data_IF_985231240492
#
_entry.id   IF_985231240492
#
_cell.length_a   1.000
_cell.length_b   1.000
_cell.length_c   1.000
_cell.angle_alpha   90.00
_cell.angle_beta   90.00
_cell.angle_gamma   90.00
#
_symmetry.space_group_name_H-M   'P 1'
#
loop_
_entity.id
_entity.type
_entity.pdbx_description
1 polymer ?
#
# COMPACT_ATOMS: atom_id res chain seq x y z
N UNK A 1 -15.75 27.41 -8.17
CA UNK A 1 -17.22 27.47 -7.49
C UNK A 1 -17.59 25.50 -8.11
N UNK A 2 -17.37 25.26 -9.51
CA UNK A 2 -18.11 23.78 -9.61
C UNK A 2 -17.35 22.57 -9.26
N UNK A 3 -15.99 22.53 -8.79
CA UNK A 3 -14.93 21.76 -7.96
C UNK A 3 -15.82 21.32 -6.46
N UNK A 4 -15.90 22.46 -5.48
CA UNK A 4 -16.73 22.39 -4.30
C UNK A 4 -18.55 21.99 -4.75
N UNK A 5 -18.82 22.07 -5.76
CA UNK A 5 -20.29 21.72 -6.14
C UNK A 5 -19.74 19.86 -6.23
N UNK A 6 -18.91 19.53 -6.88
CA UNK A 6 -18.68 17.92 -6.93
C UNK A 6 -18.30 17.36 -6.11
N UNK A 7 -17.65 18.16 -4.67
CA UNK A 7 -17.23 17.63 -3.63
C UNK A 7 -18.85 17.36 -2.87
N UNK A 8 -19.63 18.45 -2.83
CA UNK A 8 -20.47 18.63 -1.69
C UNK A 8 -21.85 17.00 -2.75
N UNK A 9 -22.18 17.02 -3.96
CA UNK A 9 -22.24 16.14 -4.47
C UNK A 9 -21.58 14.75 -3.96
N UNK A 10 -20.58 14.08 -3.84
CA UNK A 10 -19.98 12.83 -3.09
C UNK A 10 -20.44 13.23 -1.64
N UNK A 11 -20.53 13.88 -1.07
CA UNK A 11 -20.85 13.81 0.01
C UNK A 11 -22.57 13.51 0.70
N UNK A 12 -23.37 14.36 -0.43
CA UNK A 12 -24.66 14.00 -0.31
C UNK A 12 -24.73 12.17 -0.65
N UNK A 13 -24.02 11.46 -1.31
CA UNK A 13 -24.29 10.22 -1.15
C UNK A 13 -23.66 9.24 -0.33
N UNK A 14 -22.78 9.91 0.35
CA UNK A 14 -22.19 9.27 1.73
C UNK A 14 -23.03 8.73 2.68
N UNK A 15 -23.41 7.35 3.30
CA UNK A 15 -24.09 6.87 4.58
C UNK A 15 -23.35 7.53 5.63
N UNK A 16 -24.25 7.16 6.84
CA UNK A 16 -23.67 7.91 7.90
C UNK A 16 -22.39 7.35 8.24
N UNK A 17 -22.06 6.02 8.10
CA UNK A 17 -20.96 5.57 8.60
C UNK A 17 -20.07 6.13 8.17
N UNK A 18 -19.96 6.14 6.36
CA UNK A 18 -19.08 6.92 5.95
C UNK A 18 -18.82 7.93 5.82
N UNK A 19 -20.01 8.97 6.46
CA UNK A 19 -19.41 10.47 6.61
C UNK A 19 -19.01 10.65 8.01
N UNK A 20 -18.98 9.56 8.97
CA UNK A 20 -18.31 9.48 10.14
C UNK A 20 -16.69 9.13 10.01
N UNK A 21 -16.50 8.80 9.47
CA UNK A 21 -15.18 8.23 8.99
C UNK A 21 -14.29 9.53 8.19
N UNK A 22 -15.22 10.07 6.96
CA UNK A 22 -14.70 11.17 6.50
C UNK A 22 -14.04 12.55 7.53
N UNK A 23 -15.13 12.55 8.06
CA UNK A 23 -15.36 13.62 9.10
C UNK A 23 -14.31 13.52 10.43
N UNK A 24 -14.10 12.45 10.58
CA UNK A 24 -13.12 11.97 11.74
C UNK A 24 -11.94 12.89 11.81
N UNK A 25 -11.61 13.41 12.75
CA UNK A 25 -10.23 14.03 13.03
C UNK A 25 -9.59 13.80 14.30
N UNK A 26 -9.65 12.48 14.50
CA UNK A 26 -8.49 11.77 15.30
C UNK A 26 -7.14 12.23 14.64
N UNK A 27 -6.14 12.23 15.68
CA UNK A 27 -5.05 12.07 14.96
C UNK A 27 -4.37 10.83 14.69
N UNK A 28 -5.18 9.95 14.94
CA UNK A 28 -5.14 8.39 14.18
C UNK A 28 -6.36 7.67 13.95
N UNK A 29 -7.14 7.34 12.98
CA UNK A 29 -7.89 6.91 12.88
C UNK A 29 -7.86 5.52 11.52
N UNK A 30 -8.51 4.37 12.58
CA UNK A 30 -8.75 3.63 11.63
C UNK A 30 -10.07 3.04 11.06
N UNK A 31 -9.87 2.70 9.76
CA UNK A 31 -11.58 2.25 9.38
C UNK A 31 -11.34 0.60 9.02
N UNK A 32 -12.42 -0.33 9.87
CA UNK A 32 -12.10 -1.38 9.38
C UNK A 32 -13.91 -1.46 8.51
N UNK A 33 -13.15 -1.69 7.10
CA UNK A 33 -14.38 -1.50 6.13
C UNK A 33 -14.78 -3.16 5.13
N UNK A 34 -15.74 -3.17 5.45
CA UNK A 34 -16.04 -4.84 5.06
C UNK A 34 -15.74 -4.45 3.34
N UNK A 35 -15.95 -5.53 2.60
CA UNK A 35 -15.73 -5.83 1.27
C UNK A 35 -16.80 -4.73 0.91
N UNK A 36 -16.85 -4.38 -0.40
CA UNK A 36 -17.63 -3.77 -0.94
C UNK A 36 -18.58 -2.45 -0.47
N UNK A 37 -18.13 -2.32 1.06
CA UNK A 37 -18.25 -0.94 1.02
C UNK A 37 -18.10 0.54 1.19
N UNK A 38 -17.19 0.76 -0.01
CA UNK A 38 -17.02 1.89 -0.24
C UNK A 38 -15.86 2.87 0.03
N UNK A 39 -14.87 1.68 0.47
CA UNK A 39 -13.21 2.18 0.79
C UNK A 39 -12.77 3.06 0.33
N UNK A 40 -12.75 3.09 -0.90
CA UNK A 40 -12.27 4.37 -1.84
C UNK A 40 -13.12 5.36 -2.49
N UNK A 41 -14.53 5.33 -2.06
CA UNK A 41 -14.94 6.38 -1.78
C UNK A 41 -14.76 7.18 -0.50
N UNK A 42 -14.81 6.52 0.44
CA UNK A 42 -14.40 7.24 1.93
C UNK A 42 -13.43 7.76 1.33
N UNK A 43 -11.79 7.00 1.50
CA UNK A 43 -10.42 7.36 1.25
C UNK A 43 -10.69 8.77 0.34
N UNK A 44 -11.19 9.03 -1.00
CA UNK A 44 -11.71 10.00 -1.92
C UNK A 44 -12.09 11.04 -1.38
N UNK A 45 -12.87 10.86 -0.68
CA UNK A 45 -13.93 11.95 -0.05
C UNK A 45 -13.20 12.65 1.02
N UNK A 46 -12.16 11.91 2.27
CA UNK A 46 -11.43 12.20 2.87
C UNK A 46 -10.13 12.84 2.64
N UNK A 47 -9.99 12.27 1.62
CA UNK A 47 -8.15 13.70 1.05
C UNK A 47 -9.22 14.77 0.19
N UNK A 48 -10.10 14.87 -0.15
CA UNK A 48 -11.49 16.32 -0.83
C UNK A 48 -11.63 16.84 1.05
N UNK A 49 -12.28 16.22 1.78
CA UNK A 49 -12.43 17.04 2.73
C UNK A 49 -11.33 17.82 3.45
N UNK A 50 -10.08 16.97 3.88
CA UNK A 50 -8.68 17.79 4.27
C UNK A 50 -8.40 18.75 3.21
N UNK A 51 -8.36 18.96 1.94
CA UNK A 51 -8.16 19.85 0.86
C UNK A 51 -9.02 20.87 0.92
N UNK A 52 -10.25 20.86 0.83
CA UNK A 52 -11.25 21.82 0.97
C UNK A 52 -11.87 22.35 2.01
N UNK A 53 -12.13 21.70 3.10
CA UNK A 53 -12.83 22.27 4.48
C UNK A 53 -11.70 22.16 5.50
N UNK A 54 -10.38 21.53 5.34
CA UNK A 54 -9.14 21.35 6.15
C UNK A 54 -8.10 22.68 6.05
N UNK A 55 -7.77 23.20 4.04
CA UNK A 55 -7.10 23.92 3.75
C UNK A 55 -5.72 23.18 3.44
N UNK A 56 -6.16 21.53 3.64
CA UNK A 56 -4.39 21.49 3.47
C UNK A 56 -3.90 21.02 1.99
N UNK A 57 -2.93 21.57 1.98
CA UNK A 57 -2.46 21.31 0.49
C UNK A 57 -2.41 19.63 -0.24
N UNK A 58 -2.93 19.54 -1.20
CA UNK A 58 -2.52 17.85 -1.76
C UNK A 58 -1.14 17.41 -1.44
N UNK A 59 0.01 18.24 -1.40
CA UNK A 59 1.63 18.22 -1.66
C UNK A 59 1.67 17.57 0.14
N UNK A 60 1.20 18.33 1.15
CA UNK A 60 1.20 17.38 2.67
C UNK A 60 0.44 16.51 2.50
N UNK A 61 -0.06 16.03 1.44
CA UNK A 61 -0.79 14.48 1.32
C UNK A 61 -0.08 13.38 1.08
N UNK A 62 0.24 11.77 2.19
CA UNK A 62 0.92 11.15 1.51
C UNK A 62 -0.31 9.95 1.80
N UNK A 63 -0.06 9.49 0.51
CA UNK A 63 -1.83 8.38 0.32
C UNK A 63 -1.22 7.05 -0.89
N UNK A 64 -1.14 5.75 0.62
CA UNK A 64 -1.01 4.86 -0.19
C UNK A 64 -1.56 4.15 -0.49
N UNK A 65 -1.33 2.98 -1.20
CA UNK A 65 -1.99 1.79 -2.02
C UNK A 65 -0.96 0.73 -1.93
N UNK A 66 -1.41 0.07 -2.47
CA UNK A 66 -0.91 -1.86 -2.79
C UNK A 66 -0.45 -2.20 -3.54
N UNK A 67 -1.58 -1.55 -4.93
CA UNK A 67 -1.41 -1.41 -6.20
C UNK A 67 -1.18 -0.50 -7.24
N UNK A 68 -0.43 -0.48 -8.14
CA UNK A 68 -0.83 0.98 -9.09
C UNK A 68 -1.69 1.14 -9.22
N UNK A 69 -2.65 0.09 -10.18
CA UNK A 69 -4.05 0.34 -10.92
C UNK A 69 -4.76 0.77 -9.45
N UNK A 70 -4.69 0.82 -8.09
CA UNK A 70 -5.75 1.32 -7.21
C UNK A 70 -5.16 2.82 -7.23
N UNK A 71 -3.76 3.21 -7.10
CA UNK A 71 -2.92 4.34 -6.91
C UNK A 71 -3.86 5.30 -8.18
N UNK A 72 -3.76 4.60 -9.31
CA UNK A 72 -4.27 5.17 -10.61
C UNK A 72 -5.58 5.24 -10.81
N UNK A 73 -6.33 4.63 -9.93
CA UNK A 73 -8.34 4.33 -9.95
C UNK A 73 -8.39 6.18 -8.85
N UNK A 74 -7.31 6.42 -8.04
CA UNK A 74 -7.54 7.64 -6.95
C UNK A 74 -7.30 8.95 -7.44
N UNK A 75 -5.80 8.84 -8.60
CA UNK A 75 -5.86 9.83 -9.27
C UNK A 75 -6.74 10.13 -9.94
N UNK A 76 -7.10 9.36 -10.93
CA UNK A 76 -8.32 9.54 -11.79
C UNK A 76 -9.79 9.86 -11.27
N UNK A 77 -9.92 9.51 -10.19
CA UNK A 77 -10.92 9.71 -10.09
C UNK A 77 -10.85 11.54 -9.38
N UNK A 78 -9.76 11.66 -8.76
CA UNK A 78 -9.15 13.20 -8.29
C UNK A 78 -9.42 13.70 -9.61
N UNK A 79 -8.50 13.49 -10.40
CA UNK A 79 -8.47 14.34 -12.08
C UNK A 79 -10.52 14.73 -11.99
N UNK A 80 -11.08 13.75 -12.23
CA UNK A 80 -12.36 13.91 -12.82
C UNK A 80 -12.96 14.83 -11.83
N UNK A 81 -12.96 15.20 -10.68
CA UNK A 81 -13.20 15.98 -9.62
C UNK A 81 -12.89 17.34 -9.44
N UNK A 82 -11.47 16.94 -10.37
CA UNK A 82 -10.86 18.09 -10.21
C UNK A 82 -9.17 18.27 -11.42
N UNK A 83 -9.88 18.72 -12.11
CA UNK A 83 -9.25 18.52 -13.67
C UNK A 83 -8.04 19.37 -13.89
N UNK A 84 -7.79 20.48 -12.76
CA UNK A 84 -6.58 21.28 -12.54
C UNK A 84 -5.82 20.91 -11.54
N UNK A 85 -5.63 19.73 -11.23
CA UNK A 85 -4.58 19.27 -10.00
C UNK A 85 -3.53 19.01 -10.89
N UNK A 86 -2.18 19.74 -10.79
CA UNK A 86 -0.89 19.39 -11.42
C UNK A 86 -0.44 18.10 -10.51
N UNK A 87 0.17 17.27 -11.79
CA UNK A 87 0.95 16.11 -11.42
C UNK A 87 1.47 16.04 -10.48
N UNK A 88 2.44 16.79 -9.80
CA UNK A 88 3.49 17.53 -8.96
C UNK A 88 2.99 17.46 -7.66
N UNK A 89 1.64 17.85 -7.57
CA UNK A 89 0.92 18.18 -6.33
C UNK A 89 0.56 16.58 -5.47
N UNK A 90 -0.38 15.56 -6.43
CA UNK A 90 0.05 14.51 -5.71
C UNK A 90 1.12 13.34 -6.27
N UNK A 91 2.53 13.84 -5.50
CA UNK A 91 3.95 13.57 -5.58
C UNK A 91 3.76 12.46 -4.91
N UNK A 92 2.94 12.33 -3.48
CA UNK A 92 2.74 11.67 -2.29
C UNK A 92 1.45 10.39 -2.68
N UNK A 93 0.88 10.48 -3.62
CA UNK A 93 0.19 9.65 -4.24
C UNK A 93 0.68 8.54 -4.76
N UNK A 94 0.48 7.59 -4.80
CA UNK A 94 1.25 6.28 -5.13
C UNK A 94 1.05 4.86 -4.13
N UNK A 95 2.10 3.71 -5.11
CA UNK A 95 2.23 2.95 -3.83
C UNK A 95 3.43 3.43 -3.26
N UNK A 96 3.70 2.11 -1.92
CA UNK A 96 4.55 2.59 -1.36
C UNK A 96 6.24 2.61 -1.94
N UNK A 97 6.38 1.43 -2.44
CA UNK A 97 7.58 2.07 -3.91
C UNK A 97 7.56 3.71 -4.29
N UNK A 98 6.59 3.61 -4.88
CA UNK A 98 6.62 4.86 -6.08
C UNK A 98 6.44 5.83 -5.06
N UNK A 99 6.30 5.84 -3.72
CA UNK A 99 6.15 7.11 -3.21
C UNK A 99 7.92 7.61 -2.87
N UNK A 100 8.16 6.40 -2.34
CA UNK A 100 9.77 6.47 -1.76
C UNK A 100 10.50 6.71 -3.00
N UNK A 101 10.38 6.11 -4.44
CA UNK A 101 11.16 6.15 -5.55
C UNK A 101 11.22 7.55 -5.41
N UNK A 102 10.18 8.90 -6.01
CA UNK A 102 9.72 9.88 -6.18
C UNK A 102 10.35 10.61 -4.55
N UNK A 103 10.11 10.38 -3.59
CA UNK A 103 11.36 10.87 -2.55
C UNK A 103 12.53 11.10 -2.42
N UNK A 104 12.99 9.34 -2.72
CA UNK A 104 14.85 9.46 -3.44
C UNK A 104 15.17 9.98 -4.11
N UNK A 105 14.50 10.34 -5.31
CA UNK A 105 15.14 11.38 -6.73
C UNK A 105 14.30 12.34 -6.77
N UNK A 106 14.00 13.27 -5.56
CA UNK A 106 13.31 14.73 -5.98
C UNK A 106 13.39 15.53 -4.43
N UNK A 107 13.46 14.44 -2.95
CA UNK A 107 13.58 15.36 -2.14
C UNK A 107 14.61 14.90 -1.48
N UNK A 108 14.69 13.89 -0.97
CA UNK A 108 15.78 13.42 -0.20
C UNK A 108 17.20 13.29 -0.64
N UNK A 109 18.79 13.75 0.20
CA UNK A 109 19.53 13.62 -0.50
C UNK A 109 20.29 12.03 -0.43
N UNK A 110 19.67 11.12 -1.59
CA UNK A 110 20.14 9.98 -1.76
C UNK A 110 21.97 10.12 -2.19
N UNK A 111 22.25 10.90 -2.55
CA UNK A 111 23.99 11.50 -2.69
C UNK A 111 24.74 10.87 -1.34
N UNK A 112 23.90 10.83 -0.34
CA UNK A 112 24.89 10.49 1.36
C UNK A 112 24.82 9.34 1.70
N UNK A 113 24.24 8.42 0.33
CA UNK A 113 23.64 6.61 0.47
C UNK A 113 24.96 6.51 -0.66
N UNK A 114 26.09 7.10 -1.53
CA UNK A 114 26.58 6.73 -2.21
C UNK A 114 25.79 6.44 -3.65
N UNK A 115 24.71 6.63 -3.70
CA UNK A 115 23.98 7.21 -5.41
C UNK A 115 23.71 8.22 -5.69
N UNK A 116 23.19 8.46 -6.91
CA UNK A 116 22.91 9.58 -7.79
C UNK A 116 21.18 9.52 -7.79
N UNK A 117 20.67 11.08 -7.94
CA UNK A 117 19.51 11.16 -8.23
C UNK A 117 18.64 10.39 -9.60
N UNK A 118 19.53 9.85 -10.58
CA UNK A 118 19.50 9.02 -11.68
C UNK A 118 19.69 7.72 -11.42
N UNK A 119 19.81 7.21 -10.46
CA UNK A 119 19.87 5.65 -9.76
C UNK A 119 18.30 4.70 -10.46
N UNK A 120 18.97 3.64 -11.03
CA UNK A 120 18.21 2.74 -11.52
C UNK A 120 17.48 1.94 -10.34
N UNK A 121 16.48 1.39 -10.50
CA UNK A 121 15.50 0.44 -9.83
C UNK A 121 15.88 -1.11 -10.69
N UNK A 122 16.10 -1.90 -9.76
CA UNK A 122 16.81 -3.22 -10.17
C UNK A 122 16.00 -4.12 -9.88
N UNK A 123 14.77 -5.35 -10.68
CA UNK A 123 14.62 -6.38 -10.06
C UNK A 123 15.50 -7.43 -9.30
N UNK A 124 14.57 -8.74 -8.96
CA UNK A 124 15.34 -9.59 -8.15
C UNK A 124 16.32 -10.34 -9.27
N UNK A 125 15.97 -10.76 -10.56
CA UNK A 125 16.92 -11.41 -11.33
C UNK A 125 18.08 -10.65 -11.83
N UNK A 126 18.08 -9.62 -11.87
CA UNK A 126 19.28 -9.06 -11.98
C UNK A 126 19.89 -8.88 -10.39
N UNK A 127 19.37 -8.78 -9.70
CA UNK A 127 20.04 -8.70 -8.51
C UNK A 127 20.79 -10.30 -8.10
N UNK A 128 20.44 -11.13 -8.75
CA UNK A 128 20.73 -12.24 -8.16
C UNK A 128 21.91 -12.70 -9.43
N UNK A 129 21.71 -12.32 -10.51
CA UNK A 129 22.59 -12.07 -11.85
C UNK A 129 24.29 -11.43 -11.04
N UNK A 130 23.47 -10.23 -10.65
CA UNK A 130 25.47 -9.34 -10.20
C UNK A 130 25.62 -10.35 -9.14
N UNK A 131 24.69 -10.67 -8.20
CA UNK A 131 25.65 -11.01 -6.79
C UNK A 131 26.28 -12.68 -7.54
N UNK A 132 26.00 -13.25 -8.06
CA UNK A 132 26.51 -14.72 -8.82
C UNK A 132 27.72 -13.65 -9.70
N UNK A 133 28.12 -12.89 -10.33
CA UNK A 133 29.14 -12.35 -10.22
C UNK A 133 30.10 -11.65 -9.33
N UNK A 134 29.30 -11.26 -8.11
CA UNK A 134 30.38 -11.07 -7.44
C UNK A 134 30.99 -12.42 -6.54
N UNK A 135 30.21 -13.37 -6.28
CA UNK A 135 30.84 -14.85 -5.84
C UNK A 135 31.77 -15.06 -6.62
N UNK A 136 31.52 -15.30 -8.58
CA UNK A 136 32.78 -15.53 -9.08
C UNK A 136 34.20 -14.65 -8.76
N UNK A 137 33.60 -13.10 -8.84
CA UNK A 137 35.52 -12.31 -9.08
C UNK A 137 35.74 -12.38 -7.29
N UNK A 138 35.00 -12.56 -6.68
CA UNK A 138 35.61 -12.10 -5.12
C UNK A 138 35.97 -14.03 -4.35
N UNK A 139 35.51 -15.01 -5.31
CA UNK A 139 36.06 -16.24 -5.50
C UNK A 139 35.39 -17.19 -3.94
N UNK A 140 33.96 -16.43 -3.56
CA UNK A 140 33.21 -16.80 -2.24
C UNK A 140 32.96 -18.32 -2.26
N UNK A 141 33.08 -18.68 -1.21
CA UNK A 141 32.37 -20.48 -1.13
C UNK A 141 31.54 -20.49 -0.43
N UNK A 142 30.28 -19.83 -1.44
CA UNK A 142 28.76 -20.01 -1.06
C UNK A 142 28.38 -21.35 -2.70
N UNK A 143 27.51 -22.54 -1.56
CA UNK A 143 26.81 -23.22 -2.44
C UNK A 143 25.19 -22.70 -2.78
N UNK A 144 25.06 -22.34 -4.02
CA UNK A 144 24.50 -22.43 -4.97
C UNK A 144 23.14 -22.11 -5.72
N UNK A 145 23.10 -21.66 -6.38
CA UNK A 145 21.65 -21.36 -7.66
C UNK A 145 20.40 -21.18 -7.18
N UNK A 146 20.38 -21.83 -6.78
CA UNK A 146 18.99 -22.53 -6.78
C UNK A 146 18.18 -21.77 -5.09
N UNK A 147 18.99 -21.80 -3.83
CA UNK A 147 18.80 -21.08 -3.28
C UNK A 147 19.14 -19.82 -2.75
N UNK A 148 19.95 -18.95 -3.46
CA UNK A 148 21.06 -17.85 -2.87
C UNK A 148 19.91 -16.78 -2.52
N UNK A 149 18.43 -16.42 -3.55
CA UNK A 149 17.64 -15.73 -2.76
C UNK A 149 17.45 -15.98 -1.47
N UNK A 150 16.76 -17.32 -1.10
CA UNK A 150 16.35 -17.73 0.64
C UNK A 150 17.79 -17.51 1.43
N UNK A 151 18.71 -17.53 0.82
CA UNK A 151 20.23 -17.56 1.84
C UNK A 151 20.95 -16.02 1.82
N UNK A 152 20.31 -15.14 0.99
CA UNK A 152 20.46 -13.94 1.32
C UNK A 152 19.28 -13.07 2.20
N UNK A 153 18.28 -13.65 2.27
CA UNK A 153 16.98 -13.26 3.16
C UNK A 153 17.42 -13.73 4.80
N UNK A 154 18.26 -14.81 5.03
CA UNK A 154 18.27 -15.76 6.18
C UNK A 154 19.40 -14.79 6.92
N UNK A 155 18.83 -14.78 8.03
CA UNK A 155 20.13 -13.99 9.11
C UNK A 155 21.41 -14.81 10.12
N UNK A 156 20.70 -16.22 9.37
CA UNK A 156 21.65 -17.53 9.66
C UNK A 156 22.45 -18.57 9.00
N UNK A 157 23.33 -18.71 8.98
CA UNK A 157 23.97 -20.22 8.07
C UNK A 157 24.82 -20.73 8.63
N UNK A 158 25.74 -22.01 8.35
CA UNK A 158 26.68 -22.27 8.33
C UNK A 158 27.99 -21.81 7.74
N UNK A 159 27.99 -20.65 6.79
CA UNK A 159 28.16 -19.74 5.91
C UNK A 159 28.64 -18.93 6.20
N UNK A 160 28.57 -17.79 7.37
CA UNK A 160 27.84 -16.98 7.60
C UNK A 160 28.87 -15.61 7.32
N UNK A 161 29.85 -15.71 7.34
CA UNK A 161 30.88 -15.17 7.40
C UNK A 161 31.25 -14.68 5.82
N UNK A 162 31.04 -15.76 4.50
CA UNK A 162 31.00 -15.53 3.07
C UNK A 162 29.51 -15.21 2.84
N UNK A 163 28.47 -15.22 3.38
CA UNK A 163 27.10 -14.58 3.53
C UNK A 163 27.15 -13.09 3.49
N UNK A 164 27.82 -12.38 4.57
CA UNK A 164 27.94 -11.65 4.96
C UNK A 164 28.77 -10.56 3.75
N UNK A 165 30.07 -11.14 3.54
CA UNK A 165 31.09 -10.47 2.55
C UNK A 165 30.27 -9.89 1.52
N UNK A 166 29.46 -11.31 0.90
CA UNK A 166 28.85 -11.17 -0.07
C UNK A 166 27.93 -10.29 -0.21
N UNK A 167 26.91 -10.16 1.22
CA UNK A 167 26.23 -8.94 1.19
C UNK A 167 26.93 -6.96 1.33
N UNK A 168 27.85 -7.64 1.83
CA UNK A 168 28.90 -5.81 1.43
C UNK A 168 29.25 -5.73 0.12
N UNK A 169 29.83 -6.52 -0.22
CA UNK A 169 30.27 -6.92 -1.82
C UNK A 169 29.00 -6.26 -2.24
N UNK A 170 27.98 -6.78 -2.68
CA UNK A 170 26.82 -6.65 -3.48
C UNK A 170 26.29 -5.32 -3.18
N UNK A 171 26.38 -4.68 -2.07
CA UNK A 171 25.74 -3.42 -1.45
C UNK A 171 26.72 -2.21 -2.41
N UNK A 172 28.51 -2.46 -2.49
CA UNK A 172 29.50 -2.14 -2.92
C UNK A 172 29.08 -1.60 -4.70
N UNK A 173 28.76 -2.72 -5.04
CA UNK A 173 28.93 -2.83 -6.41
C UNK A 173 27.40 -2.32 -6.81
N UNK A 174 25.67 -2.51 -6.50
CA UNK A 174 25.08 -1.66 -6.83
C UNK A 174 24.91 -0.38 -6.58
N UNK A 175 26.04 0.43 -5.68
CA UNK A 175 26.15 1.45 -5.60
C UNK A 175 27.26 2.05 -6.74
N UNK A 176 28.15 0.83 -7.09
CA UNK A 176 28.87 1.38 -8.51
C UNK A 176 28.39 1.85 -9.51
N UNK A 177 27.08 0.32 -9.70
CA UNK A 177 26.60 0.55 -10.80
C UNK A 177 25.13 1.73 -11.02
N UNK A 178 25.16 1.98 -9.78
CA UNK A 178 23.86 3.24 -9.35
C UNK A 178 22.65 2.76 -9.44
N UNK A 179 22.33 1.55 -8.72
CA UNK A 179 20.71 0.33 -9.01
C UNK A 179 20.99 0.58 -7.66
N UNK A 180 19.42 0.36 -7.62
CA UNK A 180 18.54 -0.06 -5.96
C UNK A 180 17.45 -1.46 -6.55
N UNK A 181 17.43 -2.29 -5.31
CA UNK A 181 16.18 -2.89 -5.33
C UNK A 181 14.70 -2.09 -4.94
N UNK A 182 13.83 -2.90 -4.87
CA UNK A 182 12.77 -2.48 -4.73
C UNK A 182 12.74 -2.22 -3.03
N UNK A 183 13.07 -3.20 -1.99
CA UNK A 183 13.45 -3.44 -0.77
C UNK A 183 14.49 -2.00 -0.47
N UNK A 184 15.26 -2.04 -1.32
CA UNK A 184 16.12 -0.80 -1.01
C UNK A 184 15.31 0.48 -0.92
N UNK A 185 14.46 0.60 -1.51
CA UNK A 185 13.51 1.73 -1.86
C UNK A 185 12.75 2.38 -0.24
N UNK A 186 11.97 1.28 0.34
CA UNK A 186 11.99 1.97 1.61
C UNK A 186 12.78 1.92 2.56
N UNK A 187 14.11 1.08 2.40
CA UNK A 187 14.62 1.13 3.65
C UNK A 187 16.20 2.41 3.77
N UNK A 188 16.06 2.86 2.43
CA UNK A 188 17.05 3.96 2.46
C UNK A 188 16.17 5.11 2.31
N UNK A 189 14.83 5.25 1.94
CA UNK A 189 13.87 6.27 2.56
C UNK A 189 14.17 6.74 3.72
N UNK A 190 13.33 5.28 4.49
CA UNK A 190 13.20 5.43 6.20
C UNK A 190 15.09 5.59 6.75
N UNK A 191 16.16 5.37 5.98
CA UNK A 191 17.58 6.10 7.00
C UNK A 191 17.63 7.21 6.40
N UNK A 192 17.34 8.09 5.37
CA UNK A 192 17.54 9.60 5.09
C UNK A 192 15.94 10.44 5.53
N UNK A 193 14.97 9.84 5.59
CA UNK A 193 13.77 10.55 6.60
C UNK A 193 14.37 10.73 8.34
N UNK A 194 15.31 9.97 8.68
CA UNK A 194 15.36 9.55 10.31
C UNK A 194 17.11 10.30 10.53
N UNK A 195 17.66 10.44 9.17
CA UNK A 195 18.51 11.52 9.48
C UNK A 195 18.84 12.84 9.35
N UNK A 196 17.95 12.98 8.47
CA UNK A 196 17.41 14.69 8.40
C UNK A 196 16.81 14.52 9.66
N UNK A 197 16.09 14.11 10.33
CA UNK A 197 15.18 14.46 11.51
C UNK A 197 15.92 15.02 12.40
N UNK A 198 17.23 14.06 12.68
CA UNK A 198 18.32 14.06 13.79
C UNK A 198 19.16 15.59 13.59
N UNK A 199 19.48 15.52 12.33
CA UNK A 199 19.49 17.09 11.78
C UNK A 199 19.04 18.17 12.28
N UNK A 200 17.94 18.26 11.30
CA UNK A 200 16.60 19.28 12.23
C UNK A 200 16.98 19.25 13.75
N UNK A 201 16.99 17.99 15.02
CA UNK A 201 16.77 18.70 16.25
C UNK A 201 18.34 18.98 16.57
N UNK A 202 19.09 18.94 15.91
CA UNK A 202 20.47 19.45 16.39
C UNK A 202 20.34 20.98 15.88
N UNK A 203 20.17 21.12 14.86
CA UNK A 203 19.76 22.51 14.23
C UNK A 203 19.22 23.42 15.38
N UNK A 204 17.91 22.78 16.14
CA UNK A 204 17.26 23.29 16.91
C UNK A 204 17.88 23.56 18.15
N UNK A 205 18.06 22.68 18.64
CA UNK A 205 18.97 22.60 19.88
C UNK A 205 20.30 23.78 20.12
N UNK A 206 20.86 24.15 18.45
CA UNK A 206 21.69 25.27 18.46
C UNK A 206 21.57 26.40 17.74
N UNK A 207 20.84 27.12 18.70
CA UNK A 207 19.39 28.23 18.32
C UNK A 207 20.53 29.19 18.01
N UNK A 208 22.17 29.58 17.21
CA UNK A 208 22.82 30.62 16.50
C UNK A 208 23.03 30.23 15.31
N UNK A 209 22.53 29.10 14.53
CA UNK A 209 22.59 28.73 13.18
C UNK A 209 21.34 29.52 12.54
N UNK A 210 21.47 30.49 11.98
CA UNK A 210 20.13 31.46 11.09
C UNK A 210 21.06 30.52 9.63
N UNK A 211 20.78 29.42 9.36
CA UNK A 211 20.98 28.66 8.23
C UNK A 211 19.65 27.58 7.82
N UNK A 212 18.54 28.35 7.52
CA UNK A 212 17.57 27.80 6.67
C UNK A 212 17.85 27.02 5.32
N UNK A 213 18.40 25.79 5.55
CA UNK A 213 18.73 24.82 4.50
C UNK A 213 17.33 24.21 4.94
N UNK A 214 16.66 24.50 4.09
CA UNK A 214 15.13 23.93 3.47
C UNK A 214 15.43 22.97 3.47
N UNK A 215 15.27 21.73 4.29
CA UNK A 215 15.49 20.17 4.23
C UNK A 215 14.32 19.98 2.83
N UNK A 216 14.47 19.53 1.94
CA UNK A 216 13.58 19.80 0.26
C UNK A 216 12.72 18.68 0.70
N UNK A 217 12.25 18.13 1.92
CA UNK A 217 10.76 17.12 2.62
C UNK A 217 10.11 18.46 2.95
N UNK A 218 8.95 18.54 2.24
CA UNK A 218 7.47 19.50 2.81
C UNK A 218 7.13 18.56 4.06
N UNK A 219 6.20 19.57 4.89
CA UNK A 219 6.08 18.63 6.08
C UNK A 219 4.59 18.25 5.89
N UNK A 220 4.67 16.87 6.39
CA UNK A 220 3.34 15.75 5.78
C UNK A 220 2.45 16.01 6.64
N UNK A 221 1.15 16.65 6.60
CA UNK A 221 0.28 16.72 7.44
C UNK A 221 -0.72 15.51 8.01
N UNK A 222 -1.00 14.33 6.57
CA UNK A 222 -1.54 13.08 6.53
C UNK A 222 -1.02 12.12 5.98
N UNK A 223 -0.95 11.06 6.38
CA UNK A 223 -0.77 9.80 5.53
C UNK A 223 -2.30 8.96 5.87
N UNK A 224 -1.95 8.41 4.54
CA UNK A 224 -3.62 7.89 4.37
C UNK A 224 -3.37 6.75 3.97
N UNK A 225 -3.51 5.68 4.40
CA UNK A 225 -3.50 4.18 3.85
C UNK A 225 -4.31 3.31 3.18
N UNK A 226 -4.78 2.77 2.01
CA UNK A 226 -5.88 2.00 1.53
C UNK A 226 -5.64 0.73 1.63
N UNK A 227 -6.39 -0.31 1.84
CA UNK A 227 -5.88 -1.74 2.18
C UNK A 227 -4.54 -1.87 3.34
N UNK A 228 -4.69 -1.59 4.43
CA UNK A 228 -3.76 -1.61 5.49
C UNK A 228 -3.59 -2.61 5.50
N UNK A 229 -4.62 -3.55 5.83
CA UNK A 229 -4.26 -5.27 6.19
C UNK A 229 -3.27 -5.94 5.15
N UNK A 230 -2.77 -5.58 4.34
CA UNK A 230 -2.32 -6.48 3.43
C UNK A 230 -0.53 -5.46 3.02
N UNK A 231 -0.10 -4.47 4.17
CA UNK A 231 1.07 -4.04 4.65
C UNK A 231 1.98 -5.10 5.31
N UNK A 232 3.17 -4.84 4.88
CA UNK A 232 4.49 -5.79 5.19
C UNK A 232 5.04 -5.27 6.55
N UNK A 233 6.12 -5.36 7.28
CA UNK A 233 6.98 -4.84 8.41
C UNK A 233 7.30 -3.54 7.71
N UNK A 234 8.27 -3.79 6.62
CA UNK A 234 8.85 -2.17 6.13
C UNK A 234 8.11 -1.29 5.42
N UNK A 235 6.71 -1.73 5.35
CA UNK A 235 6.05 -0.49 4.95
C UNK A 235 5.40 -0.07 6.30
N UNK A 236 5.03 -0.69 7.29
CA UNK A 236 4.94 -0.50 8.51
C UNK A 236 5.79 0.55 9.30
N UNK A 237 7.64 0.16 9.04
CA UNK A 237 8.52 1.11 9.48
C UNK A 237 8.51 2.08 8.41
N UNK A 238 8.49 2.70 7.35
CA UNK A 238 8.09 3.48 6.70
C UNK A 238 7.02 4.16 7.37
N UNK A 239 5.72 4.03 7.44
CA UNK A 239 4.72 4.58 7.79
C UNK A 239 5.33 5.34 9.74
N UNK A 240 5.88 4.80 10.32
CA UNK A 240 6.96 5.12 11.87
C UNK A 240 7.65 6.20 10.97
N UNK A 241 8.44 5.92 9.98
CA UNK A 241 9.44 7.36 9.65
C UNK A 241 9.25 8.47 9.53
N UNK A 242 7.72 8.04 8.63
CA UNK A 242 7.30 9.62 7.99
C UNK A 242 5.80 10.35 9.24
N UNK A 243 5.47 10.10 9.63
CA UNK A 243 4.56 9.97 10.88
C UNK A 243 4.96 10.48 11.66
N UNK A 244 5.67 12.23 11.46
CA UNK A 244 5.94 12.93 12.96
C UNK A 244 4.65 12.80 13.69
N UNK A 245 5.02 13.50 15.01
CA UNK A 245 3.45 13.81 16.25
C UNK A 245 2.44 14.55 15.73
N UNK A 246 2.93 15.85 14.74
CA UNK A 246 1.56 16.50 14.04
C UNK A 246 1.22 15.71 13.14
N UNK A 247 1.77 14.86 12.53
CA UNK A 247 1.20 14.13 11.33
C UNK A 247 0.03 13.47 11.74
N UNK A 248 -1.36 13.05 11.02
CA UNK A 248 -2.52 12.98 11.52
C UNK A 248 -2.25 11.05 10.40
N UNK A 249 -2.76 10.50 10.93
CA UNK A 249 -2.90 8.84 10.12
C UNK A 249 -4.35 8.25 10.22
N UNK A 250 -4.70 8.38 8.67
CA UNK A 250 -5.83 7.41 8.68
C UNK A 250 -5.84 6.64 7.49
N UNK A 251 -5.92 5.11 7.95
CA UNK A 251 -6.25 4.14 7.39
C UNK A 251 -7.35 3.64 7.90
N UNK A 252 -7.39 2.56 5.94
CA UNK A 252 -8.49 1.88 5.79
C UNK A 252 -8.36 0.51 5.29
N UNK A 253 -8.84 -0.40 5.55
CA UNK A 253 -8.92 -2.08 5.03
C UNK A 253 -9.86 -2.89 5.93
N UNK A 254 -9.58 -4.18 5.20
CA UNK A 254 -10.88 -5.23 5.86
C UNK A 254 -9.91 -6.52 6.92
N UNK A 255 -9.88 -6.57 7.62
CA UNK A 255 -8.87 -7.48 8.38
C UNK A 255 -9.64 -8.94 8.09
N UNK A 256 -10.75 -9.21 7.62
CA UNK A 256 -11.37 -10.79 7.03
C UNK A 256 -10.88 -10.96 5.58
N UNK A 257 -9.71 -10.00 5.03
CA UNK A 257 -9.45 -9.84 3.76
C UNK A 257 -8.36 -10.46 3.27
N UNK A 258 -7.54 -10.53 4.20
CA UNK A 258 -5.89 -11.22 4.53
C UNK A 258 -5.45 -12.38 3.55
N UNK A 259 -5.00 -11.76 2.57
CA UNK A 259 -4.92 -13.05 1.66
C UNK A 259 -3.45 -12.91 0.93
N UNK A 260 -2.63 -12.02 1.74
CA UNK A 260 -1.26 -12.06 1.00
C UNK A 260 -0.20 -11.89 2.44
N UNK A 261 -0.89 -13.27 3.20
CA UNK A 261 -0.13 -13.29 4.64
C UNK A 261 1.42 -14.14 4.36
N UNK A 262 1.49 -15.17 3.20
CA UNK A 262 2.57 -15.40 2.27
C UNK A 262 3.76 -14.22 2.36
N UNK A 263 3.51 -13.17 1.35
CA UNK A 263 3.75 -11.84 1.50
C UNK A 263 4.47 -11.32 2.97
N UNK A 264 4.21 -11.40 4.13
CA UNK A 264 4.75 -11.18 5.43
C UNK A 264 3.74 -10.12 6.04
N UNK A 265 2.54 -10.07 5.04
CA UNK A 265 1.43 -9.30 6.01
C UNK A 265 0.55 -10.13 7.57
N UNK A 266 1.11 -8.92 8.40
CA UNK A 266 1.00 -9.63 9.52
C UNK A 266 -0.63 -9.96 10.00
N UNK A 267 -1.12 -11.00 10.56
CA UNK A 267 -2.58 -11.34 10.41
C UNK A 267 -3.22 -10.03 11.73
N UNK A 268 -2.63 -9.40 12.39
CA UNK A 268 -2.92 -8.76 13.41
C UNK A 268 -2.35 -6.90 13.25
N UNK A 269 -1.80 -6.83 12.33
CA UNK A 269 -1.95 -5.00 11.62
C UNK A 269 -2.81 -3.88 12.45
N UNK A 270 -4.39 -4.46 12.20
CA UNK A 270 -4.80 -3.54 12.56
C UNK A 270 -5.19 -3.79 14.58
N UNK A 271 -4.90 -4.54 14.69
CA UNK A 271 -4.66 -4.33 16.34
C UNK A 271 -3.28 -4.00 16.46
N UNK A 272 -2.31 -4.33 15.70
CA UNK A 272 -0.93 -3.30 16.33
C UNK A 272 -0.88 -1.97 15.70
N UNK A 273 -1.54 -1.64 15.26
CA UNK A 273 -1.67 0.16 14.64
C UNK A 273 -2.71 0.32 15.42
N UNK A 274 -3.98 -0.09 16.17
CA UNK A 274 -4.57 0.23 17.14
C UNK A 274 -3.85 0.89 18.05
N UNK A 275 -3.27 -0.34 18.76
CA UNK A 275 -2.91 -0.35 20.00
C UNK A 275 -1.27 0.85 19.81
N UNK A 276 -0.53 0.39 19.18
CA UNK A 276 0.54 1.54 19.15
C UNK A 276 -0.13 3.10 18.94
N UNK A 277 -0.53 3.44 17.84
CA UNK A 277 -1.15 4.62 18.22
C UNK A 277 -2.55 4.95 18.70
N UNK A 278 -3.28 4.07 19.63
CA UNK A 278 -4.29 4.54 20.71
C UNK A 278 -5.35 5.37 19.62
N UNK A 279 -5.54 4.41 18.44
CA UNK A 279 -6.45 4.27 17.05
C UNK A 279 -7.35 4.76 17.18
N UNK A 280 -8.62 5.64 17.18
CA UNK A 280 -9.76 5.57 16.77
C UNK A 280 -10.25 4.53 15.64
N UNK A 281 -11.16 3.77 16.24
CA UNK A 281 -11.86 2.83 15.35
C UNK A 281 -13.47 2.89 14.70
N UNK A 282 -13.34 2.90 13.20
CA UNK A 282 -14.76 3.18 12.85
C UNK A 282 -14.99 2.17 11.81
N UNK A 283 -16.02 1.38 12.08
CA UNK A 283 -16.33 0.72 10.77
C UNK A 283 -17.43 0.54 9.82
N UNK A 284 -17.28 0.63 8.84
CA UNK A 284 -18.21 0.61 7.52
C UNK A 284 -18.85 -0.59 6.91
N UNK A 285 -20.17 -1.07 7.42
CA UNK A 285 -20.82 -2.25 7.79
C UNK A 285 -21.47 -2.73 6.66
N UNK A 286 -22.11 -1.31 5.87
CA UNK A 286 -22.59 -1.57 4.60
C UNK A 286 -22.17 -2.09 3.34
N UNK A 287 -22.39 -3.33 2.68
CA UNK A 287 -22.17 -3.37 1.56
C UNK A 287 -22.99 -3.44 0.40
N UNK A 288 -22.45 -2.26 -0.79
CA UNK A 288 -22.91 -2.45 -1.74
C UNK A 288 -22.99 -2.72 -2.89
N UNK A 289 -22.13 -3.86 -3.14
CA UNK A 289 -21.48 -4.62 -4.10
C UNK A 289 -22.34 -6.02 -4.38
N UNK A 290 -22.74 -6.99 -3.39
CA UNK A 290 -23.03 -8.13 -3.05
C UNK A 290 -24.54 -8.21 -3.25
N UNK A 291 -25.17 -9.37 -3.92
CA UNK A 291 -26.19 -9.48 -3.69
C UNK A 291 -26.56 -10.37 -1.83
N UNK A 292 -27.88 -10.09 -1.71
CA UNK A 292 -28.01 -10.66 -0.20
C UNK A 292 -27.55 -12.11 -0.19
N UNK A 293 -27.72 -12.90 -1.04
CA UNK A 293 -27.36 -14.70 -0.93
C UNK A 293 -25.89 -14.98 -1.15
N UNK A 294 -25.10 -13.84 -1.69
CA UNK A 294 -23.71 -13.96 -1.49
C UNK A 294 -23.42 -13.63 0.01
N UNK A 295 -23.71 -12.72 0.36
CA UNK A 295 -23.63 -12.24 1.85
C UNK A 295 -23.81 -13.23 2.32
N UNK A 296 -25.08 -13.56 2.74
CA UNK A 296 -25.50 -14.93 3.24
C UNK A 296 -24.51 -16.43 3.45
N UNK A 297 -23.68 -16.42 2.75
CA UNK A 297 -22.43 -17.44 2.14
C UNK A 297 -21.60 -16.53 3.30
N UNK A 298 -20.78 -15.62 2.76
CA UNK A 298 -19.99 -14.91 3.13
C UNK A 298 -19.84 -14.55 4.35
N UNK A 299 -20.59 -14.69 5.70
CA UNK A 299 -20.65 -14.56 6.52
C UNK A 299 -20.74 -16.03 7.54
N UNK A 300 -20.93 -17.16 6.94
CA UNK A 300 -20.50 -18.62 6.90
C UNK A 300 -19.10 -18.73 7.09
N UNK A 301 -18.11 -17.58 6.00
CA UNK A 301 -16.98 -17.58 6.24
C UNK A 301 -16.27 -16.47 7.48
N UNK A 302 -16.73 -15.50 7.91
CA UNK A 302 -16.11 -14.70 9.08
C UNK A 302 -16.51 -14.79 9.93
N UNK A 303 -14.86 -14.74 10.39
CA UNK A 303 -14.46 -14.72 12.05
C UNK A 303 -15.52 -13.89 12.64
N UNK A 304 -15.96 -14.11 14.06
CA UNK A 304 -16.48 -13.34 14.84
C UNK A 304 -16.47 -12.15 14.92
N UNK A 305 -17.61 -11.46 15.10
CA UNK A 305 -17.84 -10.12 15.07
C UNK A 305 -18.08 -8.77 13.97
N UNK A 306 -18.11 -9.32 12.73
CA UNK A 306 -18.57 -9.26 11.42
C UNK A 306 -19.88 -8.48 11.44
N UNK A 307 -19.69 -7.15 11.20
CA UNK A 307 -21.65 -6.78 10.91
C UNK A 307 -21.45 -6.74 9.71
N UNK A 308 -21.62 -7.51 8.90
CA UNK A 308 -22.12 -7.47 7.39
C UNK A 308 -23.38 -6.82 7.28
N UNK A 309 -23.65 -5.95 6.55
CA UNK A 309 -25.46 -5.25 6.06
C UNK A 309 -24.94 -5.03 4.54
N UNK A 310 -26.21 -5.65 4.12
CA UNK A 310 -26.75 -5.72 2.15
C UNK A 310 -27.48 -4.32 2.08
N UNK A 311 -26.73 -4.17 1.37
CA UNK A 311 -27.62 -2.78 0.61
C UNK A 311 -28.00 -2.77 -0.58
N UNK A 312 -27.85 -4.15 -1.27
CA UNK A 312 -28.54 -4.63 -2.77
C UNK A 312 -29.71 -5.57 -2.19
N UNK A 313 -30.25 -5.89 -3.35
CA UNK A 313 -31.35 -6.78 -3.33
C UNK A 313 -31.34 -7.85 -3.44
N UNK A 314 -32.13 -9.22 -3.54
CA UNK A 314 -32.08 -9.89 -3.96
C UNK A 314 -31.39 -10.58 -4.81
N UNK A 315 -30.17 -11.42 -5.15
CA UNK A 315 -29.98 -12.42 -6.66
C UNK A 315 -30.13 -13.61 -7.15
N UNK A 316 -29.44 -13.63 -7.50
CA UNK A 316 -29.05 -15.44 -8.30
C UNK A 316 -28.97 -16.34 -6.75
N UNK A 317 -29.82 -17.83 -6.59
CA UNK A 317 -28.85 -18.24 -5.71
C UNK A 317 -27.82 -19.37 -5.99
N UNK A 318 -27.04 -19.30 -4.76
CA UNK A 318 -25.39 -19.88 -5.38
C UNK A 318 -25.39 -21.08 -5.39
N UNK A 319 -25.16 -21.58 -6.05
CA UNK A 319 -24.99 -23.20 -6.43
C UNK A 319 -23.58 -23.74 -6.07
N UNK A 320 -23.57 -24.88 -5.55
CA UNK A 320 -22.61 -25.35 -4.53
C UNK A 320 -22.71 -26.71 -5.32
N UNK A 321 -21.49 -27.21 -5.70
CA UNK A 321 -21.41 -28.58 -7.20
C UNK A 321 -20.36 -28.96 -6.55
N UNK A 322 -20.42 -30.65 -6.34
CA UNK A 322 -19.31 -31.41 -6.06
C UNK A 322 -18.79 -32.24 -7.23
N UNK A 323 -18.00 -32.36 -7.81
CA UNK A 323 -17.47 -32.79 -9.16
C UNK A 323 -16.28 -34.26 -8.33
N UNK A 324 -16.84 -35.35 -9.39
CA UNK A 324 -15.63 -35.87 -9.22
C UNK A 324 -14.40 -36.16 -9.25
N UNK A 325 -13.53 -35.38 -10.55
CA UNK A 325 -12.62 -34.77 -10.76
C UNK A 325 -12.75 -33.82 -11.31
N UNK A 326 -10.89 -33.36 -11.18
CA UNK A 326 -10.57 -32.20 -12.34
C UNK A 326 -11.03 -31.91 -13.65
N UNK A 327 -11.41 -32.93 -14.13
CA UNK A 327 -12.16 -33.29 -15.88
C UNK A 327 -13.77 -32.70 -15.94
N UNK A 328 -14.11 -33.52 -15.09
CA UNK A 328 -15.66 -33.40 -15.03
C UNK A 328 -15.64 -31.71 -14.19
N UNK A 329 -14.94 -31.23 -13.44
CA UNK A 329 -15.15 -29.58 -12.94
C UNK A 329 -14.98 -28.60 -14.22
N UNK A 330 -13.57 -29.46 -14.85
CA UNK A 330 -13.38 -28.13 -16.30
C UNK A 330 -14.80 -28.09 -17.25
N UNK A 331 -15.38 -30.05 -17.50
CA UNK A 331 -16.11 -29.66 -18.54
C UNK A 331 -17.24 -28.97 -18.44
N UNK A 332 -18.11 -29.28 -16.76
CA UNK A 332 -18.87 -28.14 -16.13
C UNK A 332 -18.89 -26.66 -16.93
N UNK A 333 -17.33 -26.39 -16.01
CA UNK A 333 -17.02 -25.30 -16.26
C UNK A 333 -17.36 -24.19 -17.57
N UNK A 334 -16.91 -24.94 -18.76
CA UNK A 334 -16.66 -25.19 -19.74
C UNK A 334 -18.28 -24.92 -20.53
N UNK A 335 -18.68 -25.94 -20.24
CA UNK A 335 -20.64 -25.93 -20.27
C UNK A 335 -21.14 -24.68 -20.08
N UNK A 336 -20.79 -24.57 -19.07
CA UNK A 336 -21.81 -23.19 -18.16
C UNK A 336 -21.25 -21.66 -18.76
N UNK A 337 -20.27 -21.78 -19.07
CA UNK A 337 -19.60 -20.70 -19.64
C UNK A 337 -20.54 -19.95 -21.37
N UNK A 338 -20.22 -21.52 -21.79
CA UNK A 338 -20.89 -21.23 -23.20
C UNK A 338 -23.12 -21.41 -23.40
N UNK A 339 -23.29 -21.68 -21.91
CA UNK A 339 -24.58 -21.16 -22.00
C UNK A 339 -24.77 -19.78 -21.70
N UNK A 340 -24.13 -19.21 -20.38
CA UNK A 340 -24.60 -18.18 -20.41
C UNK A 340 -23.76 -16.85 -21.50
N UNK A 341 -22.46 -17.18 -22.14
CA UNK A 341 -22.72 -16.46 -23.28
C UNK A 341 -23.71 -16.31 -24.12
N UNK A 342 -24.30 -17.91 -24.58
CA UNK A 342 -25.02 -17.75 -25.83
C UNK A 342 -26.46 -16.92 -24.93
N UNK A 343 -27.03 -16.77 -23.44
CA UNK A 343 -27.70 -16.38 -22.92
C UNK A 343 -27.60 -14.66 -23.52
N UNK A 344 -26.31 -14.07 -23.85
CA UNK A 344 -26.06 -12.76 -24.00
C UNK A 344 -25.40 -11.99 -22.65
N UNK A 345 -24.54 -13.11 -21.71
CA UNK A 345 -23.54 -12.51 -21.23
C UNK A 345 -22.08 -12.26 -21.51
N UNK A 346 -21.48 -11.35 -21.91
CA UNK A 346 -20.22 -11.08 -22.68
C UNK A 346 -18.82 -12.08 -21.63
N UNK A 347 -18.00 -13.24 -21.87
CA UNK A 347 -17.16 -13.52 -21.64
C UNK A 347 -16.20 -12.73 -20.61
N UNK A 348 -15.85 -11.61 -21.26
CA UNK A 348 -15.16 -10.19 -20.06
C UNK A 348 -16.42 -9.79 -18.96
N UNK A 349 -17.14 -10.40 -18.88
CA UNK A 349 -18.25 -10.11 -17.16
C UNK A 349 -17.95 -11.84 -16.62
N UNK A 350 -17.46 -12.23 -17.17
CA UNK A 350 -17.47 -13.88 -16.14
C UNK A 350 -15.79 -14.08 -15.69
N UNK A 351 -15.72 -14.66 -14.73
CA UNK A 351 -14.42 -14.83 -13.90
C UNK A 351 -13.97 -16.25 -13.57
N UNK A 352 -13.50 -16.88 -13.35
CA UNK A 352 -13.05 -18.42 -12.82
C UNK A 352 -11.91 -18.23 -11.44
N UNK A 353 -12.29 -18.54 -10.47
CA UNK A 353 -10.76 -18.34 -9.53
C UNK A 353 -10.80 -19.77 -9.13
N UNK A 354 -9.34 -20.01 -8.75
CA UNK A 354 -9.20 -21.66 -8.71
C UNK A 354 -7.47 -21.22 -7.64
N UNK A 355 -7.26 -22.03 -7.08
CA UNK A 355 -6.35 -22.57 -6.25
C UNK A 355 -4.99 -23.24 -6.76
#
# INVERSE_FOLDING_TARGET
>A
MEFKENYTQQLQRLNEYQKAAVFDESSVCLVNANVGSGKTTVLITKVMYLHYEKQIPYEQMVVLTFTNKAADEIKERLYALEPEIAEEQLWGFGTFHSVCLTMLKKMLPVENLGYTKEFMVMDLDEELEMAEQVILTYQLKIKYKNRLKKRLEQKSSKYQDDIEKLKALLKEEKRRQDKMTFDELLENTCKLVKMSAEIEEVSKKNANLQDNENTGMQDISWIIVDEVQDSDEKQLELIDCLKKPQTCFFAVGDPNQVIYSWRGSAFHIFYQLKTKYQATELTLPVNYRSSSEILAVARCFMQQGGTLQGGRESGDKIQIRNMYDPFQEADYLAGRIRELHASGLPYREMAIFYR
#
